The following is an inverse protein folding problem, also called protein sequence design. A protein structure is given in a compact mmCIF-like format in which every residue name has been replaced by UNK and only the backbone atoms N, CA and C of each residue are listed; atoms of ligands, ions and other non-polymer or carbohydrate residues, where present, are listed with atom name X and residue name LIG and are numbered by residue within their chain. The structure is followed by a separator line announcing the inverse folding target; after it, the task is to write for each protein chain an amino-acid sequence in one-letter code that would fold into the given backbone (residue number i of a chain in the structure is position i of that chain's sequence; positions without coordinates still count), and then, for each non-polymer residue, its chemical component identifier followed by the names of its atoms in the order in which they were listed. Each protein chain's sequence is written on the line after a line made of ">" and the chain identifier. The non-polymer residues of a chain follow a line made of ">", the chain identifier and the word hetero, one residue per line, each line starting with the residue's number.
data_IF_481531762389
#
_entry.id   IF_481531762389
#
_cell.length_a   1.000
_cell.length_b   1.000
_cell.length_c   1.000
_cell.angle_alpha   90.00
_cell.angle_beta   90.00
_cell.angle_gamma   90.00
#
_symmetry.space_group_name_H-M   'P 1'
#
loop_
_entity.id
_entity.type
_entity.pdbx_description
1 polymer ?
#
# COMPACT_ATOMS: atom_id res chain seq x y z
N UNK A 1 3.73 36.67 -1.82
CA UNK A 1 4.16 36.08 -2.96
C UNK A 1 5.05 34.96 -2.19
N UNK A 2 6.06 35.53 -2.03
CA UNK A 2 6.99 34.33 -1.41
C UNK A 2 6.40 33.61 -0.37
N UNK A 3 5.88 34.43 0.74
CA UNK A 3 5.65 33.53 2.05
C UNK A 3 4.55 32.78 1.61
N UNK A 4 3.28 32.82 0.54
CA UNK A 4 2.55 31.75 0.48
C UNK A 4 2.82 30.43 -0.43
N UNK A 5 3.97 30.56 -1.09
CA UNK A 5 4.67 29.68 -1.69
C UNK A 5 5.23 28.53 -0.59
N UNK A 6 6.04 28.76 0.85
CA UNK A 6 6.66 28.36 1.66
C UNK A 6 5.36 27.54 2.87
N UNK A 7 4.54 28.16 2.66
CA UNK A 7 3.00 27.08 3.49
C UNK A 7 2.86 26.07 2.79
N UNK A 8 2.80 26.45 1.46
CA UNK A 8 2.12 25.13 0.44
C UNK A 8 3.10 24.17 0.17
N UNK A 9 4.68 24.42 0.18
CA UNK A 9 5.79 23.19 -0.54
C UNK A 9 5.25 22.09 0.70
N UNK A 10 5.11 21.91 2.00
CA UNK A 10 4.69 20.38 2.60
C UNK A 10 3.67 19.90 2.05
N UNK A 11 2.63 20.72 1.23
CA UNK A 11 1.38 20.34 0.76
C UNK A 11 1.68 19.73 -0.70
N UNK A 12 2.68 20.55 -1.68
CA UNK A 12 3.28 19.71 -2.52
C UNK A 12 4.32 18.81 -2.63
N UNK A 13 4.47 18.48 -1.93
CA UNK A 13 5.10 17.50 -1.28
C UNK A 13 4.60 16.04 -0.72
N UNK A 14 3.40 16.28 -0.15
CA UNK A 14 2.85 15.73 0.67
C UNK A 14 1.64 14.59 -0.66
N UNK A 15 1.81 15.98 -1.83
CA UNK A 15 0.90 15.42 -3.14
C UNK A 15 1.46 14.31 -3.88
N UNK A 16 2.64 14.20 -3.65
CA UNK A 16 3.40 13.23 -4.53
C UNK A 16 3.02 11.81 -3.75
N UNK A 17 3.03 11.93 -2.44
CA UNK A 17 3.09 10.48 -1.85
C UNK A 17 1.40 10.02 -1.56
N UNK A 18 0.32 10.91 -1.85
CA UNK A 18 -0.80 10.83 -1.59
C UNK A 18 -1.39 10.55 -2.78
N UNK A 19 -0.55 10.22 -3.95
CA UNK A 19 -1.49 9.66 -5.82
C UNK A 19 -1.70 8.54 -5.77
N UNK A 20 -1.26 7.72 -4.95
CA UNK A 20 -1.83 6.09 -4.75
C UNK A 20 -2.94 5.71 -3.75
N UNK A 21 -3.69 4.18 -4.37
CA UNK A 21 -4.48 4.21 -3.98
C UNK A 21 -4.63 3.97 -2.06
N UNK A 22 -5.33 4.27 -1.57
CA UNK A 22 -5.39 5.01 -0.19
C UNK A 22 -4.78 6.22 0.01
N UNK A 23 -4.24 6.76 -0.63
CA UNK A 23 -3.81 8.24 -1.01
C UNK A 23 -5.18 9.33 -0.52
N UNK A 24 -4.57 10.37 0.13
CA UNK A 24 -5.75 11.92 1.03
C UNK A 24 -5.52 12.76 -0.49
N UNK A 25 -6.96 12.89 -1.21
CA UNK A 25 -7.34 13.13 -2.00
C UNK A 25 -7.04 14.75 -1.71
N UNK A 26 -6.69 15.83 -2.84
CA UNK A 26 -7.09 17.37 -2.52
C UNK A 26 -5.53 18.00 -1.96
N UNK A 27 -4.65 16.82 -1.52
CA UNK A 27 -3.30 18.09 -0.32
C UNK A 27 -3.13 18.95 -0.77
N UNK A 28 -2.76 18.92 -2.21
CA UNK A 28 -2.11 20.03 -2.84
C UNK A 28 -2.58 21.50 -2.38
N UNK A 29 -4.10 21.58 -2.09
CA UNK A 29 -4.86 22.68 -1.59
C UNK A 29 -5.00 22.89 -0.15
N UNK A 30 -4.37 22.41 0.81
CA UNK A 30 -4.55 21.49 1.99
C UNK A 30 -3.44 21.84 2.94
N UNK A 31 -2.92 23.34 3.43
CA UNK A 31 -1.62 23.41 3.75
C UNK A 31 -1.87 22.64 5.67
N UNK A 32 -2.54 22.73 5.76
CA UNK A 32 -3.24 21.55 7.12
C UNK A 32 -2.09 20.09 6.93
N UNK A 33 -2.91 19.65 5.83
CA UNK A 33 -1.88 18.08 5.41
C UNK A 33 -1.24 17.93 4.58
N UNK A 34 -0.37 19.06 4.19
CA UNK A 34 0.77 19.41 3.89
C UNK A 34 1.67 19.39 5.20
N UNK A 35 1.67 20.24 6.45
CA UNK A 35 2.09 19.60 7.31
C UNK A 35 2.50 18.77 8.32
N UNK A 36 1.35 18.29 8.31
CA UNK A 36 0.61 17.11 9.33
C UNK A 36 1.75 16.11 8.23
N UNK A 37 2.34 15.72 7.12
CA UNK A 37 2.73 15.15 6.45
C UNK A 37 4.10 14.85 6.78
N UNK A 38 4.40 16.43 6.83
CA UNK A 38 5.78 16.38 7.15
C UNK A 38 6.20 15.96 8.63
N UNK A 39 5.16 16.54 9.91
CA UNK A 39 5.35 15.80 11.03
C UNK A 39 5.76 14.17 11.30
N UNK A 40 4.10 13.66 10.26
CA UNK A 40 4.36 12.10 10.60
C UNK A 40 6.11 11.59 9.56
N UNK A 41 6.30 11.97 8.58
CA UNK A 41 7.20 11.41 7.87
C UNK A 41 8.42 11.95 8.51
N UNK A 42 8.68 13.26 9.52
CA UNK A 42 10.04 13.43 9.96
C UNK A 42 9.86 12.20 11.81
N UNK A 43 8.56 12.00 12.14
CA UNK A 43 8.41 11.07 12.92
C UNK A 43 8.58 9.61 12.76
N UNK A 44 8.30 8.98 11.85
CA UNK A 44 8.50 7.38 11.20
C UNK A 44 10.18 7.47 10.37
N UNK A 45 10.49 8.44 9.64
CA UNK A 45 11.65 8.96 9.06
C UNK A 45 12.70 7.66 9.92
N UNK A 46 12.80 8.15 11.44
CA UNK A 46 13.80 8.15 12.45
C UNK A 46 13.33 6.94 13.04
N UNK A 47 13.73 5.47 12.00
CA UNK A 47 13.42 4.39 12.46
C UNK A 47 13.12 3.72 11.26
N UNK A 48 12.54 3.74 10.40
CA UNK A 48 11.86 3.25 9.58
C UNK A 48 12.59 1.81 8.49
N UNK A 49 12.38 0.34 8.97
CA UNK A 49 13.05 -0.57 8.35
C UNK A 49 13.01 -0.61 6.40
N UNK A 50 12.23 -0.09 6.13
CA UNK A 50 12.09 0.25 4.80
C UNK A 50 12.01 1.35 4.12
N UNK A 51 13.11 2.32 4.51
CA UNK A 51 12.91 3.70 3.95
C UNK A 51 13.39 3.99 2.85
N UNK A 52 13.41 2.53 2.00
CA UNK A 52 13.64 2.88 0.50
C UNK A 52 12.84 2.29 0.01
N UNK A 53 12.62 2.44 -1.43
CA UNK A 53 11.52 1.40 -2.27
C UNK A 53 12.01 0.49 -2.83
N UNK A 54 13.83 -0.02 -2.83
CA UNK A 54 14.39 -1.31 -2.98
C UNK A 54 14.18 -2.04 -2.29
N UNK A 55 14.55 -1.83 -0.87
CA UNK A 55 14.16 -2.68 0.21
C UNK A 55 13.27 -3.08 0.67
N UNK A 56 12.15 -2.38 0.35
CA UNK A 56 10.71 -2.62 -0.19
C UNK A 56 10.44 -3.42 -1.03
N UNK A 57 10.71 -3.37 -2.41
CA UNK A 57 10.22 -4.42 -3.08
C UNK A 57 11.47 -5.67 -3.00
N UNK A 58 12.73 -5.49 -2.46
CA UNK A 58 13.27 -6.97 -2.15
C UNK A 58 11.96 -7.71 -1.13
N UNK A 59 12.13 -6.79 0.02
CA UNK A 59 11.12 -7.57 1.41
C UNK A 59 9.24 -8.04 0.41
N UNK A 60 8.67 -7.51 -0.25
CA UNK A 60 7.49 -7.52 -0.95
C UNK A 60 8.43 -8.59 -1.84
N UNK A 61 8.69 -9.45 -2.55
CA UNK A 61 9.38 -10.14 -3.49
C UNK A 61 9.86 -10.94 -2.57
N UNK A 62 9.82 -11.26 -1.60
CA UNK A 62 10.37 -12.37 -0.21
C UNK A 62 8.85 -12.84 0.28
N UNK A 63 8.07 -12.07 0.38
CA UNK A 63 7.08 -12.46 1.29
C UNK A 63 5.81 -12.70 0.08
N UNK A 64 5.35 -12.18 -1.07
CA UNK A 64 4.78 -12.56 -1.74
C UNK A 64 5.50 -13.60 -3.26
N UNK A 65 6.80 -14.52 -2.34
CA UNK A 65 7.01 -15.47 -2.96
C UNK A 65 6.42 -16.91 -2.96
N UNK A 66 6.11 -16.96 -4.44
CA UNK A 66 5.20 -18.48 -4.51
C UNK A 66 3.37 -18.35 -4.17
N UNK A 67 3.37 -19.70 -4.20
CA UNK A 67 2.11 -20.19 -3.30
C UNK A 67 1.89 -19.66 -2.23
N UNK A 68 0.58 -19.01 -1.49
CA UNK A 68 0.79 -19.30 -0.10
C UNK A 68 0.14 -20.72 0.60
N UNK A 69 0.57 -21.43 1.29
CA UNK A 69 -0.46 -22.56 1.48
C UNK A 69 -1.18 -22.16 2.53
N UNK A 70 -2.45 -23.03 2.52
CA UNK A 70 -3.77 -22.73 3.11
C UNK A 70 -3.75 -22.63 4.69
N UNK A 71 -4.34 -21.94 5.24
CA UNK A 71 -4.74 -21.45 6.41
C UNK A 71 -5.80 -22.54 7.03
N UNK A 72 -5.61 -22.79 8.41
CA UNK A 72 -6.26 -23.85 9.03
C UNK A 72 -7.02 -25.15 8.39
N UNK A 73 -6.92 -26.17 9.51
CA UNK A 73 -7.02 -27.36 9.14
C UNK A 73 -8.35 -27.54 8.92
N UNK A 74 -9.14 -27.81 7.71
CA UNK A 74 -10.21 -27.97 6.82
C UNK A 74 -10.60 -27.09 5.33
N UNK A 75 -9.76 -26.22 5.56
CA UNK A 75 -10.58 -25.40 4.19
C UNK A 75 -9.45 -25.14 3.04
N UNK A 76 -9.96 -25.75 2.12
CA UNK A 76 -9.64 -25.82 0.86
C UNK A 76 -8.79 -24.26 -0.06
N UNK A 77 -8.52 -23.57 0.19
CA UNK A 77 -7.95 -22.29 -0.29
C UNK A 77 -7.20 -23.02 -1.73
N UNK A 78 -7.72 -22.43 -2.99
CA UNK A 78 -6.69 -22.15 -4.07
C UNK A 78 -5.34 -21.86 -3.46
N UNK A 79 -4.38 -22.76 -4.18
CA UNK A 79 -3.25 -22.14 -4.14
C UNK A 79 -2.75 -21.54 -5.15
N UNK A 80 -3.08 -20.23 -4.94
CA UNK A 80 -3.22 -18.45 -5.53
C UNK A 80 -1.32 -18.28 -5.65
N UNK A 81 -1.04 -18.15 -6.56
CA UNK A 81 0.41 -17.57 -6.36
C UNK A 81 0.23 -16.41 -6.72
N UNK A 82 1.23 -15.44 -6.05
CA UNK A 82 1.07 -13.93 -6.36
C UNK A 82 2.69 -13.91 -6.01
N UNK A 83 2.92 -12.66 -7.18
CA UNK A 83 4.40 -12.27 -7.43
C UNK A 83 4.37 -10.43 -7.44
N UNK A 84 5.17 -9.64 -6.26
CA UNK A 84 5.43 -8.61 -6.32
C UNK A 84 6.20 -8.43 -7.39
N UNK A 85 5.84 -7.16 -8.06
CA UNK A 85 6.90 -6.88 -9.74
C UNK A 85 7.23 -5.33 -9.13
N UNK A 86 6.49 -4.47 -7.93
CA UNK A 86 7.57 -3.21 -7.41
C UNK A 86 6.12 -2.79 -6.02
N UNK A 87 6.85 -1.33 -5.44
CA UNK A 87 6.11 -0.60 -4.90
C UNK A 87 5.73 0.63 -5.03
N UNK A 88 4.82 1.36 -3.86
CA UNK A 88 4.93 2.23 -4.27
C UNK A 88 4.80 3.18 -2.68
N UNK A 89 5.21 4.33 -2.34
CA UNK A 89 4.93 4.50 -1.11
C UNK A 89 3.72 5.89 -0.86
N UNK A 90 2.99 5.33 -0.12
CA UNK A 90 1.39 5.94 0.07
C UNK A 90 1.43 6.86 1.39
N UNK A 91 0.93 7.82 1.45
CA UNK A 91 0.44 8.89 2.55
C UNK A 91 -0.99 8.23 2.89
N UNK A 92 -1.68 8.13 3.36
CA UNK A 92 -2.71 7.44 3.75
C UNK A 92 -3.51 7.88 4.82
N UNK A 93 -4.77 8.13 5.55
CA UNK A 93 -5.33 8.87 6.43
C UNK A 93 -6.27 7.55 6.72
N UNK A 94 -6.59 6.32 6.60
CA UNK A 94 -7.31 5.35 6.94
C UNK A 94 -7.01 3.88 6.26
N UNK A 95 -8.02 3.45 6.79
CA UNK A 95 -8.81 2.37 5.68
C UNK A 95 -9.00 3.25 4.16
N UNK A 96 -8.34 2.37 3.29
CA UNK A 96 -9.17 2.16 2.05
C UNK A 96 -9.34 1.30 1.02
N UNK A 97 -10.72 1.05 0.05
CA UNK A 97 -10.99 0.44 -0.71
C UNK A 97 -9.85 0.14 -1.54
N UNK A 98 -9.54 -1.28 -1.77
CA UNK A 98 -8.64 -1.77 -2.88
C UNK A 98 -9.03 -1.78 -4.34
N UNK A 99 -8.68 -0.82 -5.46
CA UNK A 99 -8.63 -0.96 -6.81
C UNK A 99 -9.04 -2.22 -7.27
N UNK A 100 -10.00 -2.47 -8.05
CA UNK A 100 -10.33 -3.70 -9.09
C UNK A 100 -9.40 -3.36 -10.35
N UNK A 101 -8.89 -4.28 -10.75
CA UNK A 101 -8.16 -4.31 -12.09
C UNK A 101 -9.18 -4.05 -13.07
N UNK A 102 -9.13 -3.06 -13.80
CA UNK A 102 -10.12 -3.12 -15.26
C UNK A 102 -9.88 -3.92 -15.78
N UNK A 103 -11.55 -4.43 -16.15
CA UNK A 103 -11.56 -6.02 -17.03
C UNK A 103 -11.53 -7.11 -15.77
N UNK A 104 -11.30 -7.30 -14.71
CA UNK A 104 -11.09 -7.95 -13.99
C UNK A 104 -11.83 -8.10 -12.48
N UNK A 105 -12.57 -8.78 -11.84
CA UNK A 105 -13.23 -9.16 -10.73
C UNK A 105 -12.42 -8.47 -9.30
N UNK A 106 -13.13 -7.84 -8.72
CA UNK A 106 -12.78 -7.40 -7.73
C UNK A 106 -12.48 -8.26 -6.64
N UNK A 107 -11.49 -7.52 -5.69
CA UNK A 107 -11.51 -8.56 -4.37
C UNK A 107 -12.78 -9.05 -3.48
N UNK A 108 -12.35 -10.66 -3.06
CA UNK A 108 -13.79 -10.49 -2.33
C UNK A 108 -14.09 -10.00 -1.87
N UNK A 109 -15.85 -10.04 -1.12
CA UNK A 109 -16.14 -9.01 -0.29
C UNK A 109 -15.36 -9.57 1.24
N UNK A 110 -15.13 -8.75 2.41
CA UNK A 110 -14.13 -8.99 3.21
C UNK A 110 -12.66 -9.02 2.87
N UNK A 111 -12.15 -8.70 1.80
CA UNK A 111 -10.84 -8.56 1.43
C UNK A 111 -10.70 -6.84 0.61
N UNK A 112 -11.53 -6.71 -0.01
CA UNK A 112 -11.48 -5.02 -0.35
C UNK A 112 -11.23 -3.93 0.12
N UNK A 113 -11.19 -3.97 0.87
CA UNK A 113 -10.38 -3.22 2.41
C UNK A 113 -8.90 -3.05 2.47
N UNK A 114 -8.09 -2.16 2.49
CA UNK A 114 -6.37 -2.53 2.78
C UNK A 114 -7.06 -1.46 4.40
N UNK A 115 -6.32 -1.94 5.40
CA UNK A 115 -6.14 -1.33 7.17
C UNK A 115 -4.64 -0.63 7.11
N UNK A 116 -4.18 0.30 6.84
CA UNK A 116 -2.76 0.97 7.23
C UNK A 116 -2.43 0.92 8.54
N UNK A 117 -1.55 0.41 9.28
CA UNK A 117 -1.46 0.42 10.43
C UNK A 117 -0.84 2.37 10.78
N UNK A 118 -0.14 2.40 10.18
CA UNK A 118 0.21 4.14 10.44
C UNK A 118 0.03 5.06 9.10
N UNK A 119 0.60 6.39 9.06
CA UNK A 119 -0.10 6.74 8.24
C UNK A 119 0.72 6.49 6.63
N UNK A 120 2.23 5.82 6.86
CA UNK A 120 2.79 5.45 5.66
C UNK A 120 2.34 3.91 5.33
N UNK A 121 2.49 3.63 4.21
CA UNK A 121 2.73 2.20 3.94
C UNK A 121 3.19 2.37 2.24
N UNK A 122 3.78 0.77 2.38
CA UNK A 122 4.18 0.23 0.52
C UNK A 122 3.52 -0.58 0.25
N UNK A 123 2.36 0.37 -0.46
CA UNK A 123 1.68 -0.33 -1.68
C UNK A 123 2.40 -1.06 -2.84
N UNK A 124 1.95 -2.66 -2.65
CA UNK A 124 2.92 -3.81 -3.24
C UNK A 124 1.95 -4.16 -4.71
N UNK A 125 2.29 -3.74 -5.66
CA UNK A 125 2.28 -3.99 -7.14
C UNK A 125 2.55 -5.69 -7.39
N UNK A 126 1.91 -6.17 -8.23
CA UNK A 126 2.45 -7.43 -8.55
C UNK A 126 1.32 -7.85 -9.63
N UNK A 127 1.34 -9.40 -10.05
CA UNK A 127 0.67 -10.21 -10.92
C UNK A 127 0.09 -11.57 -9.33
N UNK A 128 -1.09 -12.04 -10.01
CA UNK A 128 -1.82 -13.41 -9.20
C UNK A 128 -1.65 -14.18 -10.58
N UNK A 129 -1.19 -15.14 -10.34
CA UNK A 129 -1.24 -16.18 -11.36
C UNK A 129 -0.69 -15.62 -12.33
N UNK A 130 -0.85 -15.91 -14.05
CA UNK A 130 -1.39 -14.81 -15.00
C UNK A 130 -2.27 -14.02 -15.50
N UNK A 131 -2.52 -13.14 -14.44
CA UNK A 131 -3.44 -11.98 -14.41
C UNK A 131 -2.71 -10.99 -14.65
N UNK A 132 -3.17 -9.67 -14.93
CA UNK A 132 -2.71 -8.44 -14.76
C UNK A 132 -1.66 -7.63 -13.37
N UNK A 133 -1.18 -6.43 -14.05
CA UNK A 133 -0.83 -6.16 -13.04
C UNK A 133 -1.63 -5.36 -11.83
N UNK A 134 -1.68 -5.77 -10.58
CA UNK A 134 -2.68 -5.14 -9.53
C UNK A 134 -2.05 -4.88 -8.51
N UNK A 135 -2.37 -4.02 -7.65
CA UNK A 135 -2.15 -4.29 -6.47
C UNK A 135 -2.45 -5.79 -5.50
N UNK A 136 -1.54 -6.45 -5.14
CA UNK A 136 -1.68 -7.66 -4.45
C UNK A 136 -1.17 -7.29 -2.79
N UNK A 137 -0.81 -6.52 -2.63
CA UNK A 137 -0.22 -6.35 -0.57
C UNK A 137 -0.37 -5.26 -0.28
N UNK A 138 0.18 -4.68 1.03
CA UNK A 138 0.42 -3.79 1.20
C UNK A 138 1.33 -4.17 2.50
N UNK A 139 2.78 -3.57 2.97
CA UNK A 139 3.52 -3.05 3.75
C UNK A 139 3.46 -2.49 4.32
N UNK A 140 3.63 -2.10 6.07
CA UNK A 140 3.89 -1.11 6.95
C UNK A 140 5.28 -0.35 6.53
N UNK A 141 5.42 0.89 6.61
CA UNK A 141 6.60 1.33 6.13
C UNK A 141 7.48 1.30 7.84
N UNK A 142 7.20 1.04 8.71
CA UNK A 142 8.25 1.43 9.89
C UNK A 142 8.53 -0.13 9.76
N UNK A 143 8.08 -0.84 9.90
CA UNK A 143 7.94 -2.45 10.32
C UNK A 143 8.44 -3.39 9.36
N UNK A 144 7.73 -2.99 8.13
CA UNK A 144 7.92 -4.58 6.74
C UNK A 144 6.99 -5.49 6.95
N UNK A 145 6.14 -5.29 7.77
CA UNK A 145 5.10 -6.62 8.12
C UNK A 145 3.89 -6.24 6.98
N UNK A 146 3.72 -7.33 6.66
CA UNK A 146 2.51 -7.26 5.67
C UNK A 146 1.16 -7.07 6.61
N UNK A 147 0.31 -5.96 6.06
CA UNK A 147 -0.81 -5.66 6.50
C UNK A 147 -1.88 -6.13 6.33
N UNK A 148 -1.66 -6.39 5.13
CA UNK A 148 -2.63 -6.47 3.68
C UNK A 148 -2.01 -7.73 2.45
N UNK A 149 -2.62 -8.65 2.31
CA UNK A 149 -2.53 -9.75 1.19
C UNK A 149 -3.66 -10.02 0.26
N UNK A 150 -3.61 -10.12 -0.77
CA UNK A 150 -4.67 -10.04 -1.90
C UNK A 150 -5.05 -11.74 -1.58
N UNK A 151 -3.88 -12.30 -1.37
CA UNK A 151 -3.81 -14.15 -1.34
C UNK A 151 -5.27 -14.68 -0.35
N UNK A 152 -5.12 -13.71 0.93
CA UNK A 152 -6.15 -14.09 1.78
C UNK A 152 -7.59 -14.39 1.69
N UNK A 153 -7.92 -13.82 0.52
CA UNK A 153 -9.42 -13.11 -0.06
C UNK A 153 -9.51 -13.50 -1.84
N UNK A 154 -8.52 -14.09 -2.29
CA UNK A 154 -9.29 -14.76 -3.67
C UNK A 154 -10.41 -16.06 -2.59
N UNK A 155 -11.49 -15.76 -3.10
CA UNK A 155 -12.94 -16.98 -2.98
C UNK A 155 -12.23 -17.95 -4.13
N UNK A 156 -12.56 -19.04 -3.65
CA UNK A 156 -12.23 -20.25 -4.77
C UNK A 156 -13.34 -20.15 -5.53
N UNK A 157 -13.24 -20.78 -7.13
CA UNK A 157 -13.96 -20.15 -7.73
C UNK A 157 -16.01 -20.70 -7.81
#
# INVERSE_FOLDING_TARGET
>A
MIALCLVFVPSFVAAHYARGPGGVEGVAWRPDKGWRFLVEAVGHSRGAQLGSSQSATERARDVWAGARPRGRRGDAGLGVTARATGVELVWTDGPFRVPAPAGHPAPTPGNDVARPRGPFSWVVYGHLARGPRQMIGMLDYDTGVAEWDIRDGVGAP
#
